data_IF_560435748496
#
_entry.id   IF_560435748496
#
_cell.length_a   1.000
_cell.length_b   1.000
_cell.length_c   1.000
_cell.angle_alpha   90.00
_cell.angle_beta   90.00
_cell.angle_gamma   90.00
#
_symmetry.space_group_name_H-M   'P 1'
#
loop_
_entity.id
_entity.type
_entity.pdbx_description
1 polymer ?
#
# COMPACT_ATOMS: atom_id res chain seq x y z
N UNK A 1 -11.98 -14.18 -2.21
CA UNK A 1 -11.51 -13.83 -3.13
C UNK A 1 -10.57 -13.36 -3.37
N UNK A 2 -9.78 -13.73 -4.72
CA UNK A 2 -8.38 -12.73 -5.16
C UNK A 2 -9.23 -12.03 -5.95
N UNK A 3 -8.58 -10.42 -5.69
CA UNK A 3 -8.57 -9.12 -5.92
C UNK A 3 -7.20 -9.41 -7.12
N UNK A 4 -7.97 -8.87 -8.38
CA UNK A 4 -6.78 -7.91 -9.43
C UNK A 4 -6.55 -6.81 -8.95
N UNK A 5 -5.21 -6.69 -9.90
CA UNK A 5 -4.39 -5.39 -9.55
C UNK A 5 -5.75 -4.03 -9.36
N UNK A 6 -6.26 -4.13 -11.21
CA UNK A 6 -7.59 -3.58 -11.80
C UNK A 6 -8.58 -3.24 -10.66
N UNK A 7 -8.94 -4.27 -9.82
CA UNK A 7 -9.94 -4.33 -9.20
C UNK A 7 -9.72 -3.64 -7.92
N UNK A 8 -8.33 -3.03 -7.61
CA UNK A 8 -7.43 -3.16 -6.39
C UNK A 8 -7.33 -1.99 -6.37
N UNK A 9 -6.78 -1.18 -7.88
CA UNK A 9 -6.78 0.03 -7.99
C UNK A 9 -8.70 0.77 -8.15
N UNK A 10 -9.39 0.62 -8.91
CA UNK A 10 -10.73 0.65 -8.70
C UNK A 10 -11.10 1.22 -7.30
N UNK A 11 -10.91 0.45 -6.43
CA UNK A 11 -11.20 0.39 -5.25
C UNK A 11 -10.71 1.95 -4.41
N UNK A 12 -9.39 1.37 -4.62
CA UNK A 12 -8.30 2.52 -3.71
C UNK A 12 -8.46 4.01 -4.49
N UNK A 13 -8.55 3.71 -5.47
CA UNK A 13 -8.90 5.57 -6.21
C UNK A 13 -9.45 6.08 -5.33
N UNK A 14 -10.65 5.73 -5.26
CA UNK A 14 -11.48 6.80 -4.59
C UNK A 14 -11.02 7.02 -3.04
N UNK A 15 -10.49 6.42 -2.05
CA UNK A 15 -9.89 6.53 -1.14
C UNK A 15 -8.20 7.71 -1.53
N UNK A 16 -7.11 7.22 -2.33
CA UNK A 16 -6.32 8.01 -2.42
C UNK A 16 -6.28 9.50 -2.62
N UNK A 17 -7.53 9.45 -3.70
CA UNK A 17 -8.29 11.12 -4.01
C UNK A 17 -9.10 11.92 -2.47
N UNK A 18 -10.00 10.94 -1.63
CA UNK A 18 -10.00 11.68 -0.58
C UNK A 18 -8.89 11.98 0.49
N UNK A 19 -7.71 11.38 0.06
CA UNK A 19 -6.87 11.10 1.53
C UNK A 19 -5.30 12.35 0.78
N UNK A 20 -5.45 12.68 -0.77
CA UNK A 20 -4.82 13.53 -1.27
C UNK A 20 -3.63 12.89 -1.53
N UNK A 21 -3.39 11.57 -1.41
CA UNK A 21 -2.37 10.56 -1.71
C UNK A 21 -1.52 10.96 -3.03
N UNK A 22 0.00 11.13 -2.88
CA UNK A 22 0.71 11.07 -4.23
C UNK A 22 1.02 9.99 -5.41
N UNK A 23 0.62 8.91 -4.43
CA UNK A 23 0.82 7.62 -5.33
C UNK A 23 0.84 6.81 -4.41
N UNK A 24 0.38 5.82 -5.14
CA UNK A 24 -0.05 4.70 -4.14
C UNK A 24 0.05 2.78 -5.35
N UNK A 25 1.09 2.44 -4.77
CA UNK A 25 1.67 0.81 -5.36
C UNK A 25 0.73 -0.17 -4.42
N UNK A 26 1.24 -1.09 -5.24
CA UNK A 26 0.66 -2.81 -4.88
C UNK A 26 2.19 -3.16 -4.61
N UNK A 27 2.29 -4.26 -3.86
CA UNK A 27 3.65 -5.05 -3.71
C UNK A 27 3.51 -6.40 -3.51
N UNK A 28 4.65 -7.32 -3.26
CA UNK A 28 4.25 -8.82 -2.40
C UNK A 28 3.66 -9.58 -3.45
N UNK A 29 2.12 -10.36 -2.65
CA UNK A 29 1.82 -11.38 -3.58
C UNK A 29 1.05 -11.08 -4.23
N UNK A 30 0.05 -10.47 -4.61
CA UNK A 30 -0.42 -9.43 -4.87
C UNK A 30 0.20 -8.99 -6.54
N UNK A 31 1.57 -8.09 -6.31
CA UNK A 31 2.15 -7.73 -7.62
C UNK A 31 2.66 -9.13 -8.27
N UNK A 32 2.77 -10.27 -7.49
CA UNK A 32 3.23 -11.43 -8.25
C UNK A 32 2.03 -12.56 -8.65
N UNK A 33 1.05 -12.10 -8.61
CA UNK A 33 -0.05 -13.01 -8.76
C UNK A 33 -0.37 -13.92 -8.52
N UNK A 34 0.52 -14.14 -7.08
CA UNK A 34 0.76 -15.60 -6.53
C UNK A 34 0.08 -15.47 -5.24
N UNK A 35 -1.37 -14.30 -5.20
CA UNK A 35 -2.00 -13.82 -3.61
C UNK A 35 -3.18 -14.84 -4.29
N UNK A 36 -3.32 -15.21 -2.42
CA UNK A 36 -4.49 -16.62 -2.20
C UNK A 36 -5.99 -15.23 -1.79
N UNK A 37 -6.75 -16.11 -1.84
CA UNK A 37 -8.12 -16.13 -0.80
C UNK A 37 -8.17 -15.01 0.52
N UNK A 38 -6.80 -16.06 1.18
CA UNK A 38 -6.42 -15.24 2.55
C UNK A 38 -5.18 -14.36 2.60
N UNK A 39 -4.84 -13.55 1.45
CA UNK A 39 -3.79 -12.80 1.30
C UNK A 39 -3.70 -12.13 1.81
N UNK A 40 -3.34 -11.17 2.43
CA UNK A 40 -3.66 -9.47 2.80
C UNK A 40 -3.17 -8.64 1.69
N UNK A 41 -3.37 -7.71 1.42
CA UNK A 41 -3.16 -6.73 0.41
C UNK A 41 -1.71 -5.81 0.53
N UNK A 42 -0.43 -6.17 0.00
CA UNK A 42 0.78 -5.42 0.27
C UNK A 42 0.46 -3.65 -0.42
N UNK A 43 0.14 -2.39 0.44
CA UNK A 43 0.17 -1.19 -0.11
C UNK A 43 1.20 -0.18 0.13
N UNK A 44 1.60 0.04 -1.11
CA UNK A 44 3.13 1.13 0.08
C UNK A 44 2.07 2.71 -1.14
N UNK A 45 2.41 3.67 0.14
CA UNK A 45 1.36 5.23 -0.17
C UNK A 45 2.56 5.44 -0.40
N UNK A 46 2.59 7.12 -0.95
CA UNK A 46 3.48 8.17 -1.01
C UNK A 46 2.41 9.29 -0.45
N UNK A 47 3.00 9.25 0.94
CA UNK A 47 1.90 10.66 0.87
C UNK A 47 2.81 11.98 1.35
N UNK A 48 4.09 11.47 0.65
CA UNK A 48 5.03 13.64 0.29
C UNK A 48 3.90 14.37 -0.11
N UNK A 49 3.56 15.26 0.34
CA UNK A 49 2.50 16.30 0.50
C UNK A 49 1.29 15.66 0.59
N UNK A 50 0.75 15.26 1.72
CA UNK A 50 -0.93 14.79 0.99
C UNK A 50 -1.24 14.99 2.68
N UNK A 51 -2.56 14.80 2.78
CA UNK A 51 -3.01 15.58 3.98
C UNK A 51 -3.04 14.25 4.95
N UNK A 52 -2.04 13.50 4.97
CA UNK A 52 -1.99 12.51 5.36
C UNK A 52 -0.91 12.50 6.54
N UNK A 53 -0.96 13.07 7.54
CA UNK A 53 0.08 13.90 8.74
C UNK A 53 0.41 13.04 9.78
N UNK A 54 -0.61 13.41 10.37
CA UNK A 54 -0.77 12.39 11.86
C UNK A 54 -1.36 10.73 12.09
N UNK A 55 -1.28 10.23 13.01
CA UNK A 55 -1.18 8.59 13.15
C UNK A 55 -2.70 8.91 12.78
N UNK A 56 -3.50 9.80 13.43
CA UNK A 56 -5.12 9.31 13.24
C UNK A 56 -5.36 9.59 11.99
N UNK A 57 -4.90 10.16 10.97
CA UNK A 57 -5.27 10.78 9.98
C UNK A 57 -4.65 9.29 8.53
N UNK A 58 -3.75 8.28 9.16
CA UNK A 58 -3.09 7.21 9.06
C UNK A 58 -3.62 5.85 9.19
N UNK A 59 -4.86 6.00 10.35
CA UNK A 59 -5.53 4.94 11.18
C UNK A 59 -6.87 5.05 10.11
N UNK A 60 -7.08 6.48 9.81
CA UNK A 60 -8.75 6.67 8.80
C UNK A 60 -8.51 6.02 7.67
N UNK A 61 -7.39 6.45 7.13
CA UNK A 61 -6.96 5.50 5.62
C UNK A 61 -6.65 4.55 5.41
N UNK A 62 -5.89 3.71 6.95
CA UNK A 62 -6.26 1.98 6.77
C UNK A 62 -7.16 1.70 6.91
N UNK A 63 -8.27 1.75 7.51
CA UNK A 63 -9.57 2.16 8.22
C UNK A 63 -10.48 1.39 7.07
N UNK A 64 -10.68 2.79 6.28
CA UNK A 64 -11.29 3.04 4.77
C UNK A 64 -10.88 1.58 3.81
N UNK A 65 -8.77 1.63 3.86
CA UNK A 65 -8.63 0.73 2.85
C UNK A 65 -9.32 -1.04 3.14
N UNK A 66 -8.84 -1.02 4.54
CA UNK A 66 -9.52 -2.46 4.89
C UNK A 66 -10.96 -2.66 4.63
N UNK A 67 -11.91 -1.57 4.49
CA UNK A 67 -13.45 -1.71 4.12
C UNK A 67 -13.42 -1.76 3.04
N UNK A 68 -13.05 -0.92 2.44
CA UNK A 68 -13.29 -1.29 0.87
C UNK A 68 -12.88 -2.20 0.36
N UNK A 69 -11.83 -2.68 0.73
CA UNK A 69 -11.35 -4.43 0.40
C UNK A 69 -11.75 -5.15 1.23
N UNK A 70 -12.18 -4.86 1.67
CA UNK A 70 -12.69 -6.17 2.96
C UNK A 70 -12.06 -7.30 3.01
N UNK A 71 -10.64 -7.03 3.27
CA UNK A 71 -9.84 -8.07 3.56
C UNK A 71 -8.37 -6.71 4.34
N UNK A 72 -7.87 -7.65 5.26
CA UNK A 72 -6.60 -7.07 5.99
C UNK A 72 -5.75 -6.59 4.55
N UNK A 73 -4.81 -5.23 5.48
CA UNK A 73 -4.04 -4.16 4.10
C UNK A 73 -2.78 -4.21 4.98
N UNK A 74 -2.05 -4.79 4.26
CA UNK A 74 -0.39 -3.74 4.72
C UNK A 74 -0.46 -2.52 4.31
N UNK A 75 -0.24 -1.84 5.43
CA UNK A 75 -0.25 -0.26 5.08
C UNK A 75 1.68 0.00 5.23
N UNK A 76 2.08 0.14 4.02
CA UNK A 76 3.59 0.95 4.15
C UNK A 76 3.77 2.04 3.62
N UNK A 77 4.47 2.95 4.51
CA UNK A 77 4.58 4.36 3.82
C UNK A 77 6.13 4.25 3.27
N UNK A 78 6.36 5.10 1.64
CA UNK A 78 7.93 5.18 1.10
C UNK A 78 8.55 5.81 2.33
N UNK A 79 8.47 6.80 3.31
CA UNK A 79 9.18 6.96 4.35
C UNK A 79 10.14 5.89 5.39
N UNK A 80 8.40 4.84 5.42
CA UNK A 80 9.39 3.85 6.73
C UNK A 80 10.18 2.23 5.84
N UNK A 81 10.68 2.48 4.30
CA UNK A 81 11.39 2.37 3.25
C UNK A 81 12.31 2.87 3.21
N UNK A 82 12.42 3.92 3.86
CA UNK A 82 13.60 4.61 3.61
C UNK A 82 14.30 5.16 5.23
N UNK A 83 13.48 4.69 6.31
CA UNK A 83 14.20 4.59 7.55
C UNK A 83 15.69 3.28 7.38
N UNK A 84 16.38 3.83 8.07
CA UNK A 84 18.05 3.51 7.89
C UNK A 84 17.54 1.90 8.74
N UNK A 85 16.73 1.82 9.61
CA UNK A 85 16.27 0.39 10.92
C UNK A 85 15.78 -0.15 9.75
N UNK A 86 14.63 -0.11 9.09
CA UNK A 86 14.54 -1.06 8.27
C UNK A 86 15.45 -1.77 7.26
N UNK A 87 16.00 -0.53 6.50
CA UNK A 87 17.47 -1.28 5.46
C UNK A 87 17.97 -2.24 6.10
N UNK A 88 18.66 -1.60 7.07
CA UNK A 88 19.55 -2.81 8.09
C UNK A 88 18.91 -3.60 8.29
N UNK A 89 17.93 -4.57 9.02
CA UNK A 89 17.13 -5.10 9.68
C UNK A 89 16.90 -6.28 8.39
N UNK A 90 16.04 -5.21 7.16
CA UNK A 90 15.20 -6.17 6.02
C UNK A 90 16.29 -5.65 4.67
N UNK A 91 17.43 -5.66 4.37
CA UNK A 91 17.60 -5.07 2.88
C UNK A 91 16.77 -5.80 1.86
N UNK A 92 16.65 -7.36 2.27
CA UNK A 92 15.89 -8.37 0.93
C UNK A 92 14.43 -7.74 1.03
N UNK A 93 13.74 -7.28 1.84
CA UNK A 93 12.43 -6.90 1.45
C UNK A 93 12.42 -5.37 1.02
N UNK A 94 13.15 -4.33 1.50
CA UNK A 94 13.15 -3.07 0.59
C UNK A 94 13.61 -3.34 -1.01
N UNK A 95 14.39 -4.20 -0.79
CA UNK A 95 14.86 -4.52 -2.45
C UNK A 95 13.83 -4.91 -3.14
N UNK A 96 13.40 -6.10 -2.52
CA UNK A 96 12.05 -6.41 -3.54
C UNK A 96 10.75 -5.86 -3.51
N UNK A 97 10.62 -4.99 -2.51
CA UNK A 97 9.22 -3.98 -1.98
C UNK A 97 9.26 -3.19 -3.92
N UNK A 98 10.84 -2.53 -3.53
CA UNK A 98 11.05 -1.80 -4.78
C UNK A 98 11.56 -2.10 -6.53
N UNK A 99 11.21 -3.46 -6.51
CA UNK A 99 11.52 -4.02 -7.56
C UNK A 99 10.30 -4.83 -8.47
N UNK A 100 9.46 -5.17 -7.25
CA UNK A 100 7.82 -5.59 -7.56
C UNK A 100 6.79 -4.49 -7.63
N UNK A 101 7.46 -3.53 -6.86
CA UNK A 101 6.29 -2.37 -6.85
C UNK A 101 5.50 -2.24 -8.00
N UNK A 102 4.23 -2.43 -8.18
CA UNK A 102 3.18 -1.81 -9.19
C UNK A 102 2.52 -0.52 -8.84
N UNK A 103 2.63 0.76 -9.25
CA UNK A 103 1.74 1.85 -9.34
C UNK A 103 0.34 1.63 -9.96
N UNK A 104 -0.11 2.03 -9.00
CA UNK A 104 -1.73 1.05 -9.12
C UNK A 104 -2.69 3.06 -8.88
N UNK A 105 -2.24 4.12 -8.65
CA UNK A 105 -2.16 5.61 -8.10
C UNK A 105 -1.20 6.58 -8.43
N UNK A 106 -1.80 7.81 -9.14
CA UNK A 106 -0.69 8.99 -9.12
C UNK A 106 -1.81 10.00 -9.83
#
# INVERSE_FOLDING_TARGET
MVYSIDELSKRIAPIAMKYNLRAVYIFGSYARNEATENSDVDVLIDRTDSKVKNLFDMGGLYNDLCESIGKEVDLVTTQTLEQESTRQRTPWFVKNVRTEMLKIYE
#
